data_IF_341355615959
#
_entry.id   IF_341355615959
#
_cell.length_a   1.000
_cell.length_b   1.000
_cell.length_c   1.000
_cell.angle_alpha   90.00
_cell.angle_beta   90.00
_cell.angle_gamma   90.00
#
_symmetry.space_group_name_H-M   'P 1'
#
loop_
_entity.id
_entity.type
_entity.pdbx_description
1 polymer ?
#
# COMPACT_ATOMS: atom_id res chain seq x y z
N UNK A 1 -20.94 -2.02 4.87
CA UNK A 1 -20.14 -2.46 5.57
C UNK A 1 -19.79 -2.45 6.97
N UNK A 2 -19.61 -2.90 7.98
CA UNK A 2 -18.78 -2.34 9.27
C UNK A 2 -17.47 -2.41 8.98
N UNK A 3 -17.10 -1.39 9.88
CA UNK A 3 -15.09 -1.57 9.65
C UNK A 3 -14.66 -2.80 10.29
N UNK A 4 -15.09 -4.07 11.28
CA UNK A 4 -14.80 -5.23 11.52
C UNK A 4 -15.17 -6.22 10.67
N UNK A 5 -16.18 -5.99 9.36
CA UNK A 5 -16.58 -6.94 8.41
C UNK A 5 -15.20 -6.26 6.74
N UNK A 6 -14.85 -5.25 7.32
CA UNK A 6 -13.77 -4.97 6.28
C UNK A 6 -12.92 -5.73 6.16
N UNK A 7 -12.29 -5.04 7.33
CA UNK A 7 -10.83 -6.38 7.87
C UNK A 7 -11.12 -8.07 7.64
N UNK A 8 -12.35 -7.86 8.44
CA UNK A 8 -12.28 -9.85 8.21
C UNK A 8 -12.68 -10.21 6.97
N UNK A 9 -13.20 -9.36 5.74
CA UNK A 9 -12.81 -9.92 4.19
C UNK A 9 -11.37 -9.91 3.53
N UNK A 10 -10.76 -8.81 3.93
CA UNK A 10 -9.13 -8.70 3.97
C UNK A 10 -8.70 -10.18 4.12
N UNK A 11 -8.62 -10.00 5.50
CA UNK A 11 -8.15 -11.25 5.61
C UNK A 11 -8.48 -12.75 5.74
N UNK A 12 -9.75 -13.15 5.22
CA UNK A 12 -9.96 -14.22 5.25
C UNK A 12 -9.91 -14.24 3.34
N UNK A 13 -9.51 -13.19 2.60
CA UNK A 13 -9.63 -13.20 1.27
C UNK A 13 -7.86 -13.75 1.22
N UNK A 14 -6.84 -12.88 1.81
CA UNK A 14 -5.57 -13.27 1.67
C UNK A 14 -4.94 -14.76 2.23
N UNK A 15 -5.98 -15.06 3.22
CA UNK A 15 -5.55 -16.56 3.83
C UNK A 15 -6.20 -17.69 3.02
N UNK A 16 -7.21 -17.23 1.86
CA UNK A 16 -7.49 -18.33 1.01
C UNK A 16 -6.30 -18.38 -0.25
N UNK A 17 -6.15 -17.39 -0.75
CA UNK A 17 -4.66 -16.92 -1.03
C UNK A 17 -2.92 -17.56 -0.56
N UNK A 18 -3.08 -18.45 -0.17
CA UNK A 18 -2.45 -19.12 1.45
C UNK A 18 -0.90 -18.13 2.04
N UNK A 19 -1.87 -17.09 2.50
CA UNK A 19 -1.37 -16.06 3.63
C UNK A 19 -1.42 -16.15 4.83
N UNK A 20 -0.49 -16.56 5.86
CA UNK A 20 -0.23 -16.38 7.17
C UNK A 20 -0.92 -15.06 7.25
N UNK A 21 -2.17 -15.58 8.27
CA UNK A 21 -2.96 -14.20 8.87
C UNK A 21 -2.03 -14.28 10.07
N UNK A 22 -1.22 -13.02 10.39
CA UNK A 22 -0.33 -12.23 11.91
C UNK A 22 -1.43 -11.18 12.62
N UNK A 23 -1.23 -11.32 14.34
CA UNK A 23 -1.70 -10.36 14.39
C UNK A 23 -1.21 -8.98 14.40
N UNK A 24 -1.88 -7.90 14.89
CA UNK A 24 -1.32 -6.56 15.09
C UNK A 24 -0.24 -6.64 15.82
N UNK A 25 1.34 -6.26 15.66
CA UNK A 25 2.93 -6.22 16.41
C UNK A 25 2.24 -5.27 17.49
N UNK A 26 3.14 -4.84 18.66
CA UNK A 26 3.22 -3.41 19.30
C UNK A 26 3.44 -2.26 18.53
N UNK A 27 2.57 -0.97 18.98
CA UNK A 27 2.84 0.56 18.74
C UNK A 27 4.40 0.90 19.10
N UNK A 28 5.12 0.32 20.13
CA UNK A 28 6.44 0.45 20.18
C UNK A 28 6.95 -0.08 19.22
N UNK A 29 7.95 0.22 18.35
CA UNK A 29 8.42 -0.56 17.25
C UNK A 29 9.66 -1.12 17.55
N UNK A 30 10.08 -2.53 17.36
CA UNK A 30 10.99 -2.69 18.11
C UNK A 30 12.24 -2.51 17.01
N UNK A 31 12.19 -1.72 16.28
CA UNK A 31 13.34 -1.60 14.84
C UNK A 31 13.95 0.09 15.26
N UNK A 32 14.66 0.06 15.51
CA UNK A 32 15.46 1.17 16.35
C UNK A 32 15.39 2.31 15.26
N UNK A 33 15.40 2.64 14.13
CA UNK A 33 15.23 3.64 13.17
C UNK A 33 13.95 4.14 12.87
N UNK A 34 12.82 3.52 14.07
CA UNK A 34 11.45 4.41 14.47
C UNK A 34 10.96 3.56 15.28
N UNK A 35 10.32 5.16 15.59
CA UNK A 35 10.13 5.14 17.03
C UNK A 35 8.80 4.27 17.56
N UNK A 36 7.92 4.44 16.19
CA UNK A 36 6.48 3.70 16.55
C UNK A 36 6.14 2.78 14.91
N UNK A 37 5.53 2.03 15.16
CA UNK A 37 4.98 1.02 14.23
C UNK A 37 4.03 2.12 13.25
N UNK A 38 4.45 2.79 11.89
CA UNK A 38 4.24 3.72 11.28
C UNK A 38 3.15 3.23 9.69
N UNK A 39 3.67 1.96 9.51
CA UNK A 39 3.25 1.26 8.31
C UNK A 39 2.97 -0.20 8.88
N UNK A 40 2.45 -1.50 8.18
CA UNK A 40 1.90 -2.40 7.82
C UNK A 40 3.34 -3.18 7.95
N UNK A 41 4.28 -2.81 7.41
CA UNK A 41 5.48 -3.77 7.00
C UNK A 41 6.43 -3.44 7.96
N UNK A 42 6.11 -2.62 8.98
CA UNK A 42 7.25 -2.25 10.12
C UNK A 42 7.98 -3.72 10.98
N UNK A 43 6.97 -4.36 11.62
CA UNK A 43 7.37 -5.43 11.73
C UNK A 43 8.35 -6.49 11.41
N UNK A 44 8.38 -6.56 9.73
CA UNK A 44 8.53 -7.87 9.13
C UNK A 44 9.50 -6.98 8.18
N UNK A 45 10.42 -5.74 7.94
CA UNK A 45 11.87 -5.36 7.73
C UNK A 45 12.41 -6.47 7.51
N UNK A 46 13.00 -6.92 8.96
CA UNK A 46 14.09 -8.11 8.70
C UNK A 46 13.79 -9.45 7.57
N UNK A 47 12.51 -9.55 7.70
CA UNK A 47 12.07 -10.32 6.34
C UNK A 47 12.23 -9.96 4.79
N UNK A 48 11.75 -8.72 4.92
CA UNK A 48 12.13 -7.76 3.53
C UNK A 48 13.50 -7.88 3.24
N UNK A 49 14.50 -7.41 4.36
CA UNK A 49 16.39 -7.08 4.22
C UNK A 49 16.91 -8.58 3.81
N UNK A 50 16.25 -9.38 4.57
CA UNK A 50 16.43 -10.99 3.86
C UNK A 50 17.53 -11.09 5.36
N UNK A 51 17.75 -10.57 6.45
CA UNK A 51 18.05 -10.76 7.46
C UNK A 51 17.58 -11.59 8.25
N UNK A 52 16.13 -12.01 8.36
CA UNK A 52 15.53 -13.51 9.16
C UNK A 52 14.95 -13.85 8.01
N UNK A 53 14.65 -15.43 8.07
CA UNK A 53 13.67 -16.25 7.50
C UNK A 53 12.03 -15.96 7.94
N UNK A 54 11.08 -15.45 7.10
CA UNK A 54 9.86 -15.25 7.37
C UNK A 54 9.33 -16.67 8.04
N UNK A 55 8.31 -16.91 8.75
CA UNK A 55 7.46 -18.21 9.23
C UNK A 55 6.86 -18.81 7.74
N UNK A 56 6.58 -17.53 6.96
CA UNK A 56 5.75 -18.04 5.45
C UNK A 56 5.92 -17.22 4.87
N UNK A 57 6.41 -17.36 3.05
CA UNK A 57 7.11 -16.66 2.43
C UNK A 57 5.47 -15.43 2.21
N UNK A 58 4.10 -16.02 2.55
CA UNK A 58 3.07 -14.90 2.03
C UNK A 58 2.51 -14.52 3.62
N UNK A 59 2.39 -13.44 4.03
CA UNK A 59 1.74 -12.91 5.01
C UNK A 59 0.87 -12.14 4.73
N UNK A 60 -0.24 -11.52 5.81
CA UNK A 60 -1.49 -10.18 5.93
C UNK A 60 -1.42 -9.74 7.64
N UNK A 61 -1.57 -9.18 7.56
CA UNK A 61 -2.14 -8.52 8.82
C UNK A 61 -2.97 -7.56 8.39
N UNK A 62 -3.65 -7.10 9.99
CA UNK A 62 -3.96 -5.16 10.62
C UNK A 62 -3.59 -4.88 11.46
N UNK A 63 -2.59 -4.27 11.05
CA UNK A 63 -1.47 -3.95 11.76
C UNK A 63 -2.00 -1.98 12.59
N UNK A 64 -2.06 -1.78 13.51
CA UNK A 64 -2.48 -0.73 14.35
C UNK A 64 -1.23 0.00 13.93
N UNK A 65 -1.53 1.36 13.39
CA UNK A 65 -0.49 2.44 13.31
C UNK A 65 -0.31 3.46 14.05
N UNK A 66 0.75 3.85 14.17
CA UNK A 66 0.88 5.69 14.97
C UNK A 66 2.02 6.23 13.73
N UNK A 67 1.26 7.75 13.32
CA UNK A 67 1.80 8.62 12.34
C UNK A 67 2.05 9.66 13.13
N UNK A 68 2.92 10.11 13.80
CA UNK A 68 3.06 11.64 15.08
C UNK A 68 3.42 12.85 13.66
N UNK A 69 3.79 12.27 12.71
CA UNK A 69 4.24 13.60 11.47
C UNK A 69 3.32 14.15 10.77
N UNK A 70 2.16 13.28 10.83
CA UNK A 70 0.96 14.17 10.28
C UNK A 70 0.14 14.61 10.95
N UNK A 71 0.68 15.24 12.74
CA UNK A 71 -0.63 15.40 13.19
C UNK A 71 -0.61 16.87 12.84
N UNK A 72 -0.21 17.80 11.87
CA UNK A 72 -0.15 19.27 12.18
C UNK A 72 -1.39 19.02 10.47
N UNK A 73 -1.83 18.17 9.86
CA UNK A 73 -2.77 17.99 8.46
C UNK A 73 -4.01 16.54 9.63
N UNK A 74 -3.89 16.78 10.64
CA UNK A 74 -5.01 15.68 11.60
C UNK A 74 -6.20 17.08 11.02
N UNK A 75 -7.25 16.52 11.01
CA UNK A 75 -8.65 17.63 10.91
C UNK A 75 -8.32 18.65 10.24
N UNK A 76 -7.81 18.79 9.45
CA UNK A 76 -7.44 19.81 7.99
C UNK A 76 -7.55 19.20 6.71
N UNK A 77 -7.03 17.81 6.53
CA UNK A 77 -7.55 17.01 5.10
C UNK A 77 -8.54 15.90 6.00
N UNK A 78 -9.23 14.95 4.75
CA UNK A 78 -10.04 14.08 4.81
C UNK A 78 -9.51 12.81 5.10
N UNK A 79 -8.11 12.58 5.10
CA UNK A 79 -7.61 11.15 5.06
C UNK A 79 -6.39 11.20 5.98
N UNK A 80 -6.23 12.13 6.93
CA UNK A 80 -5.08 12.08 7.73
C UNK A 80 -5.67 11.46 8.72
N UNK A 81 -4.87 10.76 9.68
CA UNK A 81 -5.15 10.48 11.28
C UNK A 81 -4.08 9.97 11.61
N UNK A 82 -3.83 10.33 13.01
CA UNK A 82 -2.36 10.19 14.04
C UNK A 82 -2.38 8.48 14.34
N UNK A 83 -3.70 7.95 14.78
CA UNK A 83 -3.85 6.29 14.87
C UNK A 83 -4.82 6.08 13.99
N UNK A 84 -4.53 5.03 13.04
CA UNK A 84 -5.28 4.54 12.03
C UNK A 84 -4.84 2.89 11.95
N UNK A 85 -6.02 1.80 11.28
CA UNK A 85 -4.92 0.25 10.98
C UNK A 85 -5.41 0.38 9.54
N UNK A 86 -3.81 -0.38 9.15
CA UNK A 86 -3.46 -0.61 7.90
C UNK A 86 -3.71 -1.93 8.30
N UNK A 87 -4.10 -2.34 6.62
CA UNK A 87 -4.29 -3.81 6.13
C UNK A 87 -3.55 -4.03 5.41
N UNK A 88 -2.56 -5.27 5.29
CA UNK A 88 -1.31 -4.75 4.82
C UNK A 88 -1.14 -6.97 4.20
N UNK A 89 -1.21 -6.74 2.85
CA UNK A 89 -0.64 -8.17 2.31
C UNK A 89 0.70 -7.94 1.86
N UNK A 90 1.53 -9.23 2.03
CA UNK A 90 2.78 -9.07 2.52
C UNK A 90 3.78 -10.64 1.27
N UNK A 91 4.88 -10.16 0.72
CA UNK A 91 5.24 -11.22 -0.50
C UNK A 91 7.20 -11.14 0.25
N UNK A 92 7.36 -12.43 0.70
CA UNK A 92 9.08 -12.70 0.93
C UNK A 92 9.16 -13.34 0.15
N UNK A 93 10.08 -12.43 -1.37
CA UNK A 93 10.92 -13.39 -2.55
C UNK A 93 9.39 -14.37 -3.00
N UNK A 94 8.56 -14.76 -2.74
CA UNK A 94 7.47 -15.54 -3.14
C UNK A 94 6.41 -14.85 -4.92
N UNK A 95 5.78 -13.79 -4.48
CA UNK A 95 4.98 -13.51 -5.34
C UNK A 95 5.29 -11.59 -5.70
N UNK A 96 5.33 -11.43 -7.07
CA UNK A 96 5.55 -9.78 -6.93
C UNK A 96 4.70 -8.65 -7.51
N UNK A 97 4.92 -8.14 -8.57
CA UNK A 97 3.74 -6.99 -9.00
C UNK A 97 2.67 -7.86 -9.64
N UNK A 98 2.60 -8.57 -10.51
CA UNK A 98 1.66 -9.18 -10.92
C UNK A 98 0.39 -9.38 -10.28
N UNK A 99 0.61 -10.70 -9.12
CA UNK A 99 -0.07 -11.37 -8.35
C UNK A 99 -0.72 -10.29 -7.45
N UNK A 100 0.22 -9.07 -7.08
CA UNK A 100 -0.32 -7.91 -5.81
C UNK A 100 -1.20 -6.91 -6.40
N UNK A 101 -1.15 -7.04 -7.78
CA UNK A 101 -2.23 -6.20 -8.51
C UNK A 101 -3.40 -6.91 -8.99
N UNK A 102 -3.22 -8.32 -9.12
CA UNK A 102 -4.29 -8.79 -8.86
C UNK A 102 -5.37 -9.23 -7.93
N UNK A 103 -4.80 -9.40 -6.95
CA UNK A 103 -5.13 -9.78 -5.44
C UNK A 103 -5.93 -8.21 -5.00
N UNK A 104 -5.07 -7.22 -5.12
CA UNK A 104 -5.82 -5.62 -4.93
C UNK A 104 -7.17 -5.39 -6.02
N UNK A 105 -7.28 -5.36 -7.37
CA UNK A 105 -7.78 -5.26 -7.60
C UNK A 105 -9.51 -6.41 -7.63
N UNK A 106 -9.03 -7.40 -7.93
CA UNK A 106 -10.28 -8.71 -7.41
C UNK A 106 -10.64 -8.49 -6.23
N UNK A 107 -9.94 -8.18 -5.31
CA UNK A 107 -10.91 -8.06 -3.88
C UNK A 107 -11.26 -6.37 -3.67
N UNK A 108 -11.28 -5.85 -4.66
CA UNK A 108 -11.89 -4.53 -4.44
C UNK A 108 -12.97 -4.57 -5.90
N UNK A 109 -12.70 -5.37 -6.71
CA UNK A 109 -14.40 -4.52 -7.69
C UNK A 109 -15.13 -6.50 -7.80
N UNK A 110 -14.56 -7.41 -6.98
CA UNK A 110 -15.96 -8.60 -6.85
C UNK A 110 -16.71 -7.91 -5.96
N UNK A 111 -18.04 -8.32 -6.41
CA UNK A 111 -18.78 -8.02 -5.57
C UNK A 111 -19.32 -8.10 -3.91
N UNK A 112 -19.83 -7.25 -3.30
CA UNK A 112 -19.93 -7.53 -1.55
C UNK A 112 -20.48 -9.16 -1.63
N UNK A 113 -21.63 -10.21 -1.84
CA UNK A 113 -22.06 -11.02 -2.39
C UNK A 113 -21.22 -12.16 -2.49
N UNK A 114 -20.39 -12.23 -2.81
CA UNK A 114 -19.40 -12.96 -3.61
C UNK A 114 -17.83 -13.02 -2.84
N UNK A 115 -17.85 -11.99 -1.72
CA UNK A 115 -16.61 -11.74 -0.82
C UNK A 115 -15.76 -10.52 -1.55
N UNK A 116 -16.03 -9.71 -2.14
CA UNK A 116 -15.42 -8.17 -2.04
C UNK A 116 -15.46 -7.37 -1.85
N UNK A 117 -15.18 -6.27 -2.26
CA UNK A 117 -15.58 -4.85 -1.69
C UNK A 117 -16.58 -4.37 -2.52
N UNK A 118 -16.79 -4.71 -3.78
CA UNK A 118 -18.01 -4.37 -4.86
C UNK A 118 -17.63 -2.66 -5.16
N UNK A 119 -16.24 -2.20 -5.08
CA UNK A 119 -16.27 -1.09 -6.20
C UNK A 119 -16.57 -1.21 -7.54
N UNK A 120 -16.87 -0.13 -8.22
CA UNK A 120 -16.95 0.45 -9.14
C UNK A 120 -15.73 0.42 -9.94
N UNK A 121 -15.53 -0.34 -10.94
CA UNK A 121 -14.20 -0.03 -11.81
C UNK A 121 -14.49 0.78 -12.25
N UNK A 122 -15.12 1.83 -12.87
CA UNK A 122 -14.74 2.58 -13.63
C UNK A 122 -14.61 4.31 -12.54
N UNK A 123 -14.90 4.12 -11.51
CA UNK A 123 -14.21 4.77 -10.47
C UNK A 123 -12.52 4.57 -9.64
N UNK A 124 -12.49 3.72 -10.24
CA UNK A 124 -11.23 3.36 -9.44
C UNK A 124 -10.00 4.20 -10.71
N UNK A 125 -9.37 4.60 -9.76
CA UNK A 125 -8.11 5.45 -10.51
C UNK A 125 -6.44 4.83 -10.01
N UNK A 126 -5.65 4.48 -10.84
CA UNK A 126 -4.48 3.98 -10.38
C UNK A 126 -2.90 4.97 -10.70
N UNK A 127 -2.71 5.01 -9.67
CA UNK A 127 -1.05 6.08 -10.05
C UNK A 127 0.33 5.01 -10.49
N UNK A 128 1.01 5.45 -10.90
CA UNK A 128 2.50 4.50 -11.20
C UNK A 128 3.45 5.31 -11.49
N UNK A 129 4.48 4.71 -10.44
CA UNK A 129 6.10 5.22 -10.68
C UNK A 129 6.47 5.45 -12.20
N UNK A 130 7.11 6.42 -12.45
CA UNK A 130 7.49 7.15 -13.73
C UNK A 130 8.13 6.00 -15.17
N UNK A 131 8.89 5.03 -14.04
CA UNK A 131 9.57 4.46 -15.12
C UNK A 131 9.11 3.31 -15.02
N UNK A 132 7.98 2.73 -14.08
CA UNK A 132 7.25 1.41 -13.88
C UNK A 132 6.32 1.22 -15.06
N UNK A 133 6.34 0.77 -16.31
CA UNK A 133 5.65 0.49 -17.36
C UNK A 133 5.42 -0.68 -17.14
N UNK A 134 6.04 -1.71 -17.16
CA UNK A 134 5.55 -2.74 -15.86
C UNK A 134 4.08 -3.15 -15.41
N UNK A 135 3.90 -2.32 -14.09
CA UNK A 135 2.49 -2.03 -13.55
C UNK A 135 1.42 -1.25 -14.61
N UNK A 136 1.95 -0.55 -15.48
CA UNK A 136 1.16 0.17 -16.23
C UNK A 136 0.28 -0.70 -16.99
N UNK A 137 1.36 -1.73 -17.94
CA UNK A 137 0.49 -3.02 -18.11
C UNK A 137 -0.02 -3.89 -17.94
N UNK A 138 0.43 -3.84 -16.37
CA UNK A 138 -0.64 -4.90 -15.58
C UNK A 138 -2.01 -4.43 -15.59
N UNK A 139 -1.88 -3.41 -15.02
CA UNK A 139 -3.30 -2.43 -14.54
C UNK A 139 -3.78 -2.35 -15.75
N UNK A 140 -3.28 -2.40 -17.15
CA UNK A 140 -4.59 -2.45 -18.06
C UNK A 140 -5.26 -3.62 -18.41
N UNK A 141 -4.19 -5.01 -18.43
CA UNK A 141 -4.48 -6.21 -18.35
C UNK A 141 -5.74 -6.79 -16.94
N UNK A 142 -5.43 -5.90 -15.96
CA UNK A 142 -6.62 -5.89 -15.08
C UNK A 142 -8.03 -5.43 -15.76
N UNK A 143 -8.24 -4.61 -16.39
CA UNK A 143 -9.47 -3.71 -17.52
C UNK A 143 -9.75 -2.33 -16.87
N UNK A 144 -7.99 -1.77 -16.16
CA UNK A 144 -8.48 -0.41 -15.97
C UNK A 144 -8.04 0.21 -17.01
N UNK A 145 -9.01 1.44 -17.28
CA UNK A 145 -9.04 2.46 -18.83
C UNK A 145 -7.31 2.81 -18.76
N UNK A 146 -6.97 3.26 -19.62
CA UNK A 146 -5.71 3.42 -19.47
C UNK A 146 -5.71 5.20 -19.04
N UNK A 147 -6.74 5.84 -19.21
CA UNK A 147 -6.94 6.90 -18.86
C UNK A 147 -6.89 7.21 -17.17
N UNK A 148 -7.46 5.94 -16.81
CA UNK A 148 -7.45 5.91 -15.36
C UNK A 148 -6.71 5.66 -14.25
N UNK A 149 -5.20 5.73 -15.39
CA UNK A 149 -3.81 5.46 -14.99
C UNK A 149 -2.99 6.63 -15.09
N UNK A 150 -2.26 6.61 -13.95
CA UNK A 150 -1.15 8.39 -13.63
C UNK A 150 -0.04 7.75 -13.56
N UNK A 151 0.74 8.90 -13.77
CA UNK A 151 2.38 8.53 -13.62
C UNK A 151 2.39 9.33 -13.08
N UNK A 152 2.97 9.07 -11.57
CA UNK A 152 3.84 10.47 -10.91
C UNK A 152 5.27 9.73 -10.55
N UNK A 153 6.11 10.88 -10.24
CA UNK A 153 7.30 10.71 -10.11
C UNK A 153 7.74 10.01 -8.22
N UNK A 154 9.01 10.47 -7.71
CA UNK A 154 9.54 9.76 -6.77
C UNK A 154 9.06 10.17 -5.38
N UNK A 155 8.21 11.40 -6.00
CA UNK A 155 7.49 11.88 -4.67
C UNK A 155 6.28 11.07 -3.91
N UNK A 156 5.59 11.17 -5.12
CA UNK A 156 4.55 10.26 -4.63
C UNK A 156 4.47 8.21 -4.56
N UNK A 157 4.95 8.42 -5.71
CA UNK A 157 5.15 6.98 -6.04
C UNK A 157 6.53 5.55 -5.82
N UNK A 158 7.02 6.62 -4.93
CA UNK A 158 8.40 5.87 -4.48
C UNK A 158 8.51 5.48 -2.65
N UNK A 159 8.23 4.35 -2.24
CA UNK A 159 8.06 4.45 -0.89
C UNK A 159 9.05 4.01 -0.30
N UNK A 160 9.28 4.70 1.55
CA UNK A 160 10.45 3.99 2.19
C UNK A 160 10.10 4.36 3.74
N UNK A 161 10.60 3.49 4.35
CA UNK A 161 10.25 3.91 6.01
C UNK A 161 10.41 5.78 6.13
N UNK A 162 11.34 5.67 5.67
CA UNK A 162 11.89 7.50 6.18
C UNK A 162 13.37 7.61 6.22
N UNK A 163 13.82 6.03 6.75
CA UNK A 163 15.48 5.90 7.02
C UNK A 163 15.91 4.63 6.37
N UNK A 164 17.39 4.20 6.75
CA UNK A 164 17.52 3.09 6.32
C UNK A 164 16.92 1.86 6.09
N UNK A 165 16.64 0.80 5.13
CA UNK A 165 15.73 -0.19 5.13
C UNK A 165 15.38 -0.21 3.73
N UNK A 166 14.38 -1.18 3.70
CA UNK A 166 13.92 -1.79 2.37
C UNK A 166 12.81 -0.38 1.46
N UNK A 167 13.29 -0.28 0.20
CA UNK A 167 11.72 0.66 -0.42
C UNK A 167 11.96 0.22 -1.91
N UNK A 168 10.89 0.88 -2.75
CA UNK A 168 10.81 0.83 -3.91
C UNK A 168 9.51 1.43 -4.28
N UNK A 169 9.32 1.31 -5.97
CA UNK A 169 8.82 2.23 -6.69
C UNK A 169 6.76 1.06 -5.94
N UNK A 170 6.34 2.17 -5.91
CA UNK A 170 4.63 1.79 -6.09
C UNK A 170 3.68 2.43 -6.46
N UNK A 171 2.51 1.70 -6.33
CA UNK A 171 1.37 1.70 -6.92
C UNK A 171 0.71 1.77 -6.18
N UNK A 172 -0.40 3.36 -6.54
CA UNK A 172 -1.46 3.39 -5.56
C UNK A 172 -2.80 3.53 -5.89
N UNK A 173 -3.36 3.36 -5.51
CA UNK A 173 -5.19 3.02 -5.90
C UNK A 173 -6.02 4.33 -4.97
N UNK A 174 -6.56 4.47 -5.95
CA UNK A 174 -8.02 5.68 -5.81
C UNK A 174 -9.00 5.27 -6.42
N UNK A 175 -10.16 6.00 -5.30
CA UNK A 175 -11.85 6.14 -5.65
C UNK A 175 -11.83 7.35 -5.65
N UNK A 176 -12.54 7.79 -7.13
CA UNK A 176 -13.38 8.90 -7.28
C UNK A 176 -14.41 9.07 -6.31
N UNK A 177 -14.93 9.66 -5.55
CA UNK A 177 -15.94 10.13 -4.65
C UNK A 177 -17.28 11.14 -5.33
N UNK A 178 -16.60 11.46 -6.52
CA UNK A 178 -17.50 12.23 -7.57
C UNK A 178 -17.36 13.75 -7.03
N UNK A 179 -18.04 14.53 -7.98
CA UNK A 179 -17.89 16.42 -8.08
C UNK A 179 -18.46 17.10 -7.53
N UNK A 180 -18.96 16.54 -6.47
CA UNK A 180 -19.35 17.23 -4.47
C UNK A 180 -18.15 17.17 -3.94
N UNK A 181 -16.78 16.88 -4.54
CA UNK A 181 -15.50 16.55 -3.61
C UNK A 181 -14.79 17.45 -4.20
N UNK A 182 -14.76 17.78 -5.68
CA UNK A 182 -13.42 18.69 -6.15
C UNK A 182 -13.90 18.45 -7.14
N UNK A 183 -12.96 18.86 -8.33
CA UNK A 183 -12.52 19.24 -9.43
C UNK A 183 -12.28 17.90 -10.43
N UNK A 184 -12.74 17.18 -12.08
CA UNK A 184 -12.45 16.09 -12.23
C UNK A 184 -10.84 16.32 -13.01
N UNK A 185 -10.03 15.13 -13.20
CA UNK A 185 -8.88 14.56 -13.82
C UNK A 185 -7.85 14.05 -13.25
N UNK A 186 -8.71 13.24 -12.01
CA UNK A 186 -7.48 12.43 -11.42
C UNK A 186 -6.89 12.47 -10.08
N UNK A 187 -6.11 11.41 -9.29
CA UNK A 187 -5.49 11.83 -7.92
C UNK A 187 -4.28 13.24 -8.75
N UNK A 188 -3.91 13.75 -9.48
CA UNK A 188 -2.41 14.74 -10.03
C UNK A 188 -3.89 15.89 -10.53
N UNK A 189 -5.36 15.73 -10.54
CA UNK A 189 -5.85 16.92 -10.49
C UNK A 189 -6.55 17.50 -8.62
N UNK A 190 -7.06 16.63 -8.39
CA UNK A 190 -7.48 17.07 -6.65
C UNK A 190 -7.87 15.62 -5.65
N UNK A 191 -6.63 15.70 -4.80
CA UNK A 191 -6.59 14.32 -3.72
C UNK A 191 -8.11 14.42 -3.13
N UNK A 192 -8.84 15.43 -2.31
CA UNK A 192 -10.36 15.82 -1.98
C UNK A 192 -11.06 15.12 -3.14
N UNK A 193 -11.05 15.03 -4.16
CA UNK A 193 -11.88 13.74 -4.82
C UNK A 193 -11.71 12.74 -4.62
N UNK A 194 -10.40 12.45 -5.36
CA UNK A 194 -9.85 10.92 -5.72
C UNK A 194 -8.87 10.86 -4.23
N UNK A 195 -9.61 10.07 -3.34
CA UNK A 195 -9.20 9.22 -1.91
C UNK A 195 -8.11 7.89 -2.63
N UNK A 196 -6.91 8.14 -1.72
CA UNK A 196 -5.79 7.05 -1.86
C UNK A 196 -6.71 5.92 -1.06
N UNK A 197 -6.79 5.03 -1.50
CA UNK A 197 -7.17 3.41 0.00
C UNK A 197 -6.16 2.58 0.08
N UNK A 198 -5.78 2.33 -1.14
CA UNK A 198 -4.31 1.33 -1.29
C UNK A 198 -3.19 1.59 -1.86
N UNK A 199 -1.82 1.19 -1.19
CA UNK A 199 -0.50 1.68 -1.76
C UNK A 199 -0.15 -0.21 -1.74
N UNK A 200 0.52 -0.28 -3.21
CA UNK A 200 1.21 -1.34 -3.62
C UNK A 200 2.57 -1.54 -3.54
N UNK A 201 3.39 -1.34 -3.15
CA UNK A 201 4.93 -1.23 -2.76
C UNK A 201 5.83 -2.06 -3.40
N UNK A 202 6.36 -2.26 -4.34
CA UNK A 202 7.47 -3.20 -4.71
C UNK A 202 8.51 -2.98 -4.29
N UNK A 203 9.02 -3.49 -3.31
CA UNK A 203 10.53 -3.81 -2.44
C UNK A 203 11.15 -4.20 -2.89
N UNK A 204 12.08 -3.40 -3.86
CA UNK A 204 13.38 -4.14 -4.48
C UNK A 204 14.03 -3.53 -4.43
N UNK A 205 14.70 -2.49 -3.53
CA UNK A 205 15.80 -1.72 -3.27
C UNK A 205 16.24 -1.77 -1.66
N UNK A 206 17.38 -2.02 -1.45
CA UNK A 206 18.15 -1.36 -0.12
C UNK A 206 18.31 0.19 -0.23
N UNK A 207 17.87 1.25 0.56
CA UNK A 207 18.12 2.37 0.60
C UNK A 207 18.61 3.27 1.98
N UNK A 208 19.20 4.03 2.15
CA UNK A 208 19.99 4.84 3.43
C UNK A 208 20.17 6.56 2.67
N UNK A 209 20.73 7.13 3.94
CA UNK A 209 20.95 8.40 4.15
C UNK A 209 19.76 9.47 3.15
N UNK A 210 18.05 8.43 3.86
CA UNK A 210 17.16 9.49 3.76
C UNK A 210 16.93 10.65 4.15
N UNK A 211 17.44 11.81 3.33
CA UNK A 211 16.85 12.83 3.90
C UNK A 211 15.10 13.56 3.79
N UNK A 212 15.15 12.97 2.24
CA UNK A 212 13.50 13.88 1.93
C UNK A 212 13.18 12.33 1.04
N UNK A 213 11.80 12.36 0.25
CA UNK A 213 11.17 10.96 -0.66
C UNK A 213 12.08 11.76 -1.78
N UNK A 214 12.87 12.12 -2.31
CA UNK A 214 13.47 12.39 -3.49
C UNK A 214 14.83 12.94 -3.20
N UNK A 215 15.69 13.06 -1.89
CA UNK A 215 16.67 13.11 -1.64
C UNK A 215 17.14 11.81 -1.13
N UNK A 216 17.19 10.73 -1.37
CA UNK A 216 17.57 9.22 -0.73
C UNK A 216 18.89 8.65 -1.49
N UNK A 217 19.86 7.67 -0.82
CA UNK A 217 20.32 6.81 -1.57
C UNK A 217 19.97 5.57 -1.62
N UNK A 218 19.64 5.23 -2.83
CA UNK A 218 20.17 3.47 -3.35
C UNK A 218 21.08 2.78 -3.38
N UNK A 219 21.08 1.77 -2.14
CA UNK A 219 22.57 1.33 -1.88
C UNK A 219 22.62 0.29 -3.09
N UNK A 220 21.35 -0.68 -3.25
CA UNK A 220 21.72 -1.61 -4.11
C UNK A 220 19.99 -2.19 -4.88
N UNK A 221 19.89 -3.28 -5.02
CA UNK A 221 18.86 -4.11 -5.25
C UNK A 221 18.92 -5.29 -3.88
N UNK A 222 17.59 -5.20 -3.11
CA UNK A 222 16.97 -6.65 -2.51
C UNK A 222 17.69 -7.96 -3.36
N UNK A 223 17.96 -8.62 -2.25
CA UNK A 223 18.19 -10.28 -2.72
C UNK A 223 16.80 -10.89 -3.37
N UNK A 224 15.71 -10.39 -3.27
CA UNK A 224 14.38 -10.89 -2.93
C UNK A 224 13.61 -9.44 -3.70
N UNK A 225 12.68 -9.90 -4.36
CA UNK A 225 11.89 -9.03 -4.84
C UNK A 225 10.64 -9.62 -3.72
N UNK A 226 10.50 -8.26 -3.22
CA UNK A 226 9.17 -8.46 -1.92
C UNK A 226 7.77 -7.61 -2.50
N UNK A 227 6.94 -7.76 -2.04
CA UNK A 227 5.88 -7.03 -1.82
C UNK A 227 5.16 -6.74 -0.33
N UNK A 228 5.41 -5.18 -0.08
CA UNK A 228 4.59 -4.53 0.92
C UNK A 228 3.57 -3.92 0.60
N UNK A 229 2.45 -4.14 0.71
CA UNK A 229 0.73 -3.13 0.93
C UNK A 229 0.34 -2.68 2.11
N UNK A 230 -0.40 -1.60 1.24
CA UNK A 230 -1.13 -0.70 2.97
C UNK A 230 -2.63 -0.49 2.32
N UNK A 231 -3.39 -0.28 2.94
CA UNK A 231 -5.02 -0.51 2.54
C UNK A 231 -5.36 -0.16 3.59
N UNK A 232 -5.57 1.85 3.78
CA UNK A 232 -6.38 2.13 5.22
C UNK A 232 -8.07 1.53 5.67
N UNK A 233 -7.36 0.86 6.57
CA UNK A 233 -9.22 0.17 6.93
C UNK A 233 -9.94 1.29 7.44
N UNK A 234 -9.81 2.31 7.93
CA UNK A 234 -10.99 3.86 7.63
C UNK A 234 -11.57 4.64 6.61
N UNK A 235 -10.31 4.10 5.34
CA UNK A 235 -10.47 4.83 4.05
C UNK A 235 -11.30 3.92 3.30
N UNK A 236 -11.62 2.26 3.33
CA UNK A 236 -12.18 0.82 2.75
C UNK A 236 -13.91 1.02 3.23
#
# INVERSE_FOLDING_TARGET
MRTSEIAKRFLDYFEQHDHLVVPSASLISPNPTTLFTIAGMVPFIPYLMGEQTPPKHRMASNQKCVRTLDIDEVGKTTRHGTFFQMLGNFSFGDYFKEEAIHYAYELLTTPQDKGGYGFDPEKLWMTTFTDDEEARSMWKNEGVDPEHIQIMGMEDNFWTTGGPGPGGPCSEIYVDRGPKYGVEGGPIADENRYIEIWDLVFENYEVDNVKSKTDLHIVGELENKNIDTGAGLERL
#
